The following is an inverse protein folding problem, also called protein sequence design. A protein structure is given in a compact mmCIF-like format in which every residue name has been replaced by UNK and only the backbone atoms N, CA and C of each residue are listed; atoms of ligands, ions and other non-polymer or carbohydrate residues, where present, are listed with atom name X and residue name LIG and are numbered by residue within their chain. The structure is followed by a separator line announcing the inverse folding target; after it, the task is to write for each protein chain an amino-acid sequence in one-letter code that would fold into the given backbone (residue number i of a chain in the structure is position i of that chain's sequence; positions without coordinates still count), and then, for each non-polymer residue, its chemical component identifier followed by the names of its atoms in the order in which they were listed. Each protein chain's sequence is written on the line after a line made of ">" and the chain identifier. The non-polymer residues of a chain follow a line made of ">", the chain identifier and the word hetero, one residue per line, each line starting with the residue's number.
data_IF_182165005088
#
_entry.id   IF_182165005088
#
_cell.length_a   1.000
_cell.length_b   1.000
_cell.length_c   1.000
_cell.angle_alpha   90.00
_cell.angle_beta   90.00
_cell.angle_gamma   90.00
#
_symmetry.space_group_name_H-M   'P 1'
#
loop_
_entity.id
_entity.type
_entity.pdbx_description
1 polymer ?
#
# COMPACT_ATOMS: atom_id res chain seq x y z
N UNK A 1 5.30 17.75 -26.34
CA UNK A 1 5.47 18.13 -24.98
C UNK A 1 3.68 17.56 -24.05
N UNK A 2 3.23 16.46 -23.79
CA UNK A 2 1.74 16.04 -23.63
C UNK A 2 1.79 16.67 -21.69
N UNK A 3 2.90 16.06 -21.25
CA UNK A 3 2.69 16.26 -19.55
C UNK A 3 1.76 17.52 -19.44
N UNK A 4 1.91 18.82 -19.59
CA UNK A 4 1.09 20.40 -19.17
C UNK A 4 -0.34 19.89 -19.02
N UNK A 5 -0.32 19.12 -20.23
CA UNK A 5 -1.55 19.02 -21.13
C UNK A 5 -2.70 18.11 -19.54
N UNK A 6 -2.05 17.13 -19.27
CA UNK A 6 -2.55 15.90 -18.41
C UNK A 6 -2.24 16.89 -17.15
N UNK A 7 -1.30 17.43 -16.82
CA UNK A 7 -1.36 17.97 -15.12
C UNK A 7 -2.40 19.08 -15.51
N UNK A 8 -2.66 19.86 -16.48
CA UNK A 8 -3.98 20.92 -16.24
C UNK A 8 -5.30 20.11 -15.81
N UNK A 9 -5.68 19.31 -16.50
CA UNK A 9 -6.72 17.97 -16.41
C UNK A 9 -6.57 17.25 -14.93
N UNK A 10 -6.00 17.01 -14.00
CA UNK A 10 -5.42 16.34 -12.76
C UNK A 10 -5.55 17.67 -12.05
N UNK A 11 -5.27 19.14 -12.21
CA UNK A 11 -5.36 19.72 -11.17
C UNK A 11 -7.05 20.50 -11.35
N UNK A 12 -7.99 20.39 -12.15
CA UNK A 12 -8.71 20.72 -12.36
C UNK A 12 -9.75 19.52 -11.76
N UNK A 13 -9.44 18.34 -11.71
CA UNK A 13 -9.75 17.47 -10.83
C UNK A 13 -9.66 17.10 -9.39
N UNK A 14 -8.62 17.34 -8.84
CA UNK A 14 -8.33 17.49 -7.58
C UNK A 14 -8.25 18.61 -7.14
N UNK A 15 -9.03 19.16 -7.29
CA UNK A 15 -9.56 20.69 -6.78
C UNK A 15 -10.50 20.69 -5.34
N UNK A 16 -9.44 20.40 -3.88
CA UNK A 16 -9.92 20.53 -2.85
C UNK A 16 -10.89 22.10 -2.52
N UNK A 17 -12.47 21.48 -2.58
CA UNK A 17 -12.76 23.06 -2.47
C UNK A 17 -12.79 23.90 -2.85
N UNK A 18 -12.91 25.36 -2.59
CA UNK A 18 -12.55 26.98 -2.75
C UNK A 18 -10.61 26.99 -2.63
N UNK A 19 -10.01 25.75 -1.93
CA UNK A 19 -9.06 26.29 -2.01
C UNK A 19 -7.86 27.00 -3.52
N UNK A 20 -7.02 28.22 -3.34
CA UNK A 20 -6.82 28.78 -4.02
C UNK A 20 -5.82 27.82 -5.18
N UNK A 21 -4.68 27.37 -4.18
CA UNK A 21 -3.84 26.49 -4.78
C UNK A 21 -4.16 24.80 -5.03
N UNK A 22 -3.49 24.89 -6.05
CA UNK A 22 -3.36 23.51 -6.93
C UNK A 22 -2.58 22.60 -6.02
N UNK A 23 -3.14 21.22 -5.65
CA UNK A 23 -2.41 20.38 -5.21
C UNK A 23 -1.61 19.66 -5.66
N UNK A 24 -1.55 20.09 -7.33
CA UNK A 24 -0.23 19.42 -8.24
C UNK A 24 0.67 21.01 -8.05
N UNK A 25 1.91 21.20 -7.69
CA UNK A 25 3.11 22.29 -7.57
C UNK A 25 3.78 21.85 -8.83
N UNK A 26 4.11 23.22 -9.41
CA UNK A 26 5.58 22.94 -10.76
C UNK A 26 6.66 23.55 -9.95
N UNK A 27 7.76 22.83 -9.57
CA UNK A 27 8.84 23.45 -9.62
C UNK A 27 10.20 23.39 -10.62
N UNK A 28 11.12 23.82 -10.74
CA UNK A 28 12.37 23.58 -11.14
C UNK A 28 12.71 22.17 -12.41
N UNK A 29 12.37 21.15 -10.78
CA UNK A 29 12.59 19.79 -11.31
C UNK A 29 11.59 18.85 -11.71
N UNK A 30 10.16 19.74 -12.22
CA UNK A 30 8.69 19.04 -12.78
C UNK A 30 7.81 19.28 -11.63
N UNK A 31 6.42 18.54 -11.77
CA UNK A 31 5.62 18.29 -11.36
C UNK A 31 5.76 17.60 -9.60
N UNK A 32 4.85 17.87 -8.63
CA UNK A 32 4.79 17.03 -6.98
C UNK A 32 3.70 17.38 -6.69
N UNK A 33 3.09 16.13 -6.34
CA UNK A 33 2.24 16.72 -5.25
C UNK A 33 2.23 16.84 -3.68
N UNK A 34 1.34 17.99 -3.18
CA UNK A 34 1.70 18.14 -1.90
C UNK A 34 1.61 17.26 -0.96
N UNK A 35 2.10 17.07 0.15
CA UNK A 35 2.46 15.80 1.26
C UNK A 35 1.27 16.25 1.60
N UNK A 36 0.62 15.03 2.25
CA UNK A 36 -0.75 15.22 3.18
C UNK A 36 -1.64 15.54 3.14
N UNK A 37 -1.69 15.60 1.53
CA UNK A 37 -2.89 16.34 0.46
C UNK A 37 -4.07 15.25 -0.05
N UNK A 38 -3.69 14.05 0.32
CA UNK A 38 -3.77 12.68 0.03
C UNK A 38 -3.40 11.81 0.85
N UNK A 39 -4.36 10.60 1.07
CA UNK A 39 -4.00 9.27 1.51
C UNK A 39 -3.19 8.29 0.51
N UNK A 40 -2.59 7.83 0.95
CA UNK A 40 -1.80 6.34 -0.27
C UNK A 40 -1.63 5.77 0.02
N UNK A 41 -2.74 4.47 -0.35
CA UNK A 41 -2.75 3.38 0.64
C UNK A 41 -0.99 2.50 0.26
N UNK A 42 -0.29 2.60 -0.54
CA UNK A 42 0.89 2.22 -0.53
C UNK A 42 1.73 3.02 0.83
N UNK A 43 1.89 3.88 1.15
CA UNK A 43 2.16 4.64 2.42
C UNK A 43 1.34 4.52 3.61
N UNK A 44 0.22 4.49 3.52
CA UNK A 44 -0.20 3.60 4.96
C UNK A 44 0.26 2.18 4.92
N UNK A 45 0.31 0.90 3.81
CA UNK A 45 0.91 -0.15 4.17
C UNK A 45 2.46 0.06 4.81
N UNK A 46 3.06 1.03 4.37
CA UNK A 46 4.37 1.85 5.22
C UNK A 46 4.53 1.76 6.05
N UNK A 47 3.74 2.51 6.87
CA UNK A 47 3.45 2.93 8.44
C UNK A 47 2.84 1.92 9.10
N UNK A 48 1.84 0.71 8.50
CA UNK A 48 0.93 0.09 9.14
C UNK A 48 2.18 -0.85 9.48
N UNK A 49 3.64 -1.54 8.51
CA UNK A 49 4.48 -2.59 8.59
C UNK A 49 5.29 -2.04 9.80
N UNK A 50 5.68 -0.97 9.60
CA UNK A 50 6.45 -0.01 10.58
C UNK A 50 6.59 -0.18 11.93
N UNK A 51 4.67 -0.04 12.17
CA UNK A 51 4.57 -0.34 13.68
C UNK A 51 4.21 -1.75 13.74
N UNK A 52 3.83 -2.72 13.14
CA UNK A 52 3.92 -4.03 13.34
C UNK A 52 5.15 -4.61 13.56
N UNK A 53 6.70 -4.34 13.19
CA UNK A 53 7.70 -4.55 13.54
C UNK A 53 8.21 -4.12 14.69
N UNK A 54 7.50 -2.63 15.30
CA UNK A 54 7.94 -2.00 16.35
C UNK A 54 7.12 -3.11 17.65
N UNK A 55 5.88 -3.60 17.22
CA UNK A 55 5.19 -3.98 18.58
C UNK A 55 5.62 -5.36 18.55
N UNK A 56 5.92 -6.33 17.16
CA UNK A 56 7.08 -7.07 17.90
C UNK A 56 7.64 -7.41 18.23
N UNK A 57 8.80 -6.06 18.62
CA UNK A 57 10.00 -5.80 18.77
C UNK A 57 9.87 -5.65 20.31
N UNK A 58 8.53 -5.00 20.53
CA UNK A 58 8.15 -4.91 22.05
C UNK A 58 6.97 -6.40 22.53
N UNK A 59 7.35 -7.36 21.91
CA UNK A 59 6.94 -8.14 22.28
C UNK A 59 5.30 -8.52 22.32
N UNK A 60 4.48 -7.73 21.73
CA UNK A 60 2.98 -7.46 21.32
C UNK A 60 2.60 -8.01 20.19
N UNK A 61 3.23 -9.22 19.95
CA UNK A 61 2.40 -10.53 18.32
C UNK A 61 0.75 -9.82 18.32
N UNK A 62 0.09 -10.34 18.86
CA UNK A 62 -1.19 -9.77 18.60
C UNK A 62 -1.25 -8.62 18.31
N UNK A 63 -0.80 -7.80 18.81
CA UNK A 63 -0.39 -5.99 18.27
C UNK A 63 0.03 -5.96 16.93
N UNK A 64 1.09 -6.84 16.69
CA UNK A 64 1.67 -6.91 15.20
C UNK A 64 0.58 -7.55 14.17
N UNK A 65 -0.14 -8.76 14.55
CA UNK A 65 -0.90 -9.72 14.07
C UNK A 65 -2.12 -8.65 13.60
N UNK A 66 -3.07 -7.41 14.50
CA UNK A 66 -3.65 -6.88 14.13
C UNK A 66 -3.31 -5.64 12.80
N UNK A 67 -2.21 -5.09 13.33
CA UNK A 67 -1.29 -4.11 12.38
C UNK A 67 -1.34 -4.61 10.56
N UNK A 68 -0.44 -5.84 10.88
CA UNK A 68 -0.86 -6.65 9.67
C UNK A 68 -2.05 -7.28 8.98
N UNK A 69 -2.83 -7.15 9.56
CA UNK A 69 -4.17 -7.24 9.42
C UNK A 69 -4.56 -6.35 8.57
N UNK A 70 -4.19 -4.82 9.22
CA UNK A 70 -5.19 -3.63 8.48
C UNK A 70 -4.47 -3.11 7.22
N UNK A 71 -2.98 -3.69 7.19
CA UNK A 71 -2.25 -3.58 5.81
C UNK A 71 -2.88 -4.54 4.98
N UNK A 72 -2.93 -5.69 5.16
CA UNK A 72 -3.32 -6.73 4.22
C UNK A 72 -4.82 -6.04 3.72
N UNK A 73 -5.85 -5.46 4.34
CA UNK A 73 -7.13 -4.90 4.14
C UNK A 73 -7.16 -4.09 2.78
N UNK A 74 -5.81 -3.58 3.06
CA UNK A 74 -5.56 -2.23 1.85
C UNK A 74 -5.17 -2.33 -0.05
N UNK A 75 -5.11 -3.89 0.38
CA UNK A 75 -5.03 -4.26 -0.61
C UNK A 75 -6.24 -5.29 -1.75
N UNK A 76 -6.69 -4.23 -2.33
CA UNK A 76 -7.91 -4.60 -2.83
C UNK A 76 -8.29 -5.06 -4.33
N UNK A 77 -7.34 -6.07 -4.77
CA UNK A 77 -7.22 -6.33 -5.85
C UNK A 77 -5.81 -6.33 -6.64
N UNK A 78 -5.66 -6.27 -8.07
CA UNK A 78 -4.50 -5.99 -8.48
C UNK A 78 -4.08 -4.85 -8.41
N UNK A 79 -3.11 -4.02 -7.83
CA UNK A 79 -2.06 -3.00 -8.26
C UNK A 79 -2.28 -2.33 -9.14
N UNK A 80 -2.67 -0.76 -9.12
CA UNK A 80 -2.77 -0.45 -10.58
C UNK A 80 -3.20 -1.21 -11.35
N UNK A 81 -4.17 -1.72 -11.35
CA UNK A 81 -5.63 -2.53 -12.63
C UNK A 81 -5.80 -1.14 -13.29
N UNK A 82 -5.26 -2.14 -14.73
CA UNK A 82 -5.82 -0.71 -15.87
C UNK A 82 -4.79 0.24 -16.20
N UNK A 83 -4.00 0.44 -15.49
CA UNK A 83 -2.10 1.42 -15.86
C UNK A 83 -1.67 0.71 -16.81
N UNK A 84 -1.35 0.92 -18.16
CA UNK A 84 -0.49 0.42 -18.93
C UNK A 84 1.36 0.63 -18.61
N UNK A 85 2.13 0.23 -19.54
CA UNK A 85 3.60 0.39 -19.81
C UNK A 85 4.49 -0.17 -18.47
N UNK A 86 5.78 -0.22 -18.53
CA UNK A 86 6.80 -0.82 -17.92
C UNK A 86 6.77 -0.52 -16.35
N UNK A 87 6.50 0.75 -16.20
CA UNK A 87 6.75 1.25 -14.85
C UNK A 87 5.58 0.57 -13.72
N UNK A 88 4.64 0.79 -14.57
CA UNK A 88 2.74 0.06 -13.95
C UNK A 88 3.41 -1.14 -13.98
N UNK A 89 3.93 -1.87 -14.62
CA UNK A 89 4.12 -3.57 -14.48
C UNK A 89 4.95 -3.85 -12.93
N UNK A 90 6.20 -3.26 -13.19
CA UNK A 90 7.37 -3.66 -12.41
C UNK A 90 6.68 -3.07 -10.59
N UNK A 91 5.78 -1.76 -10.98
CA UNK A 91 5.14 -1.37 -9.34
C UNK A 91 4.21 -2.42 -8.75
N UNK A 92 3.01 -3.30 -9.70
CA UNK A 92 2.55 -4.23 -9.56
C UNK A 92 3.13 -5.30 -8.97
N UNK A 93 4.24 -6.00 -9.98
CA UNK A 93 5.08 -7.11 -9.25
C UNK A 93 5.87 -6.75 -7.81
N UNK A 94 6.07 -5.18 -7.55
CA UNK A 94 6.61 -5.47 -6.36
C UNK A 94 5.79 -5.21 -5.30
N UNK A 95 4.28 -4.47 -5.52
CA UNK A 95 3.48 -4.31 -4.60
C UNK A 95 2.66 -6.24 -4.34
N UNK A 96 2.64 -6.73 -5.55
CA UNK A 96 2.22 -8.17 -4.74
C UNK A 96 2.98 -8.91 -4.43
N UNK A 97 4.31 -8.85 -4.47
CA UNK A 97 5.21 -9.86 -3.94
C UNK A 97 5.40 -9.05 -2.52
N UNK A 98 5.28 -7.86 -1.91
CA UNK A 98 5.03 -6.92 -0.45
C UNK A 98 4.00 -7.87 -0.11
N UNK A 99 2.43 -7.93 -0.43
CA UNK A 99 1.44 -8.56 -0.07
C UNK A 99 1.97 -10.02 0.68
N UNK A 100 2.59 -10.83 -0.72
CA UNK A 100 2.87 -12.15 -0.16
C UNK A 100 3.84 -11.64 1.40
N UNK A 101 4.66 -11.21 1.04
CA UNK A 101 5.79 -11.19 2.20
C UNK A 101 5.26 -10.71 3.60
N UNK A 102 4.03 -9.67 3.58
CA UNK A 102 3.50 -9.34 4.80
C UNK A 102 2.19 -10.61 5.39
N UNK A 103 1.77 -11.62 4.34
CA UNK A 103 1.36 -12.76 4.91
C UNK A 103 1.85 -13.64 5.85
N UNK A 104 3.29 -13.91 5.07
CA UNK A 104 4.14 -14.54 5.65
C UNK A 104 4.16 -14.39 6.96
N UNK A 105 5.06 -12.86 6.64
CA UNK A 105 5.55 -12.58 8.31
C UNK A 105 4.02 -12.49 9.18
N UNK A 106 2.75 -12.58 9.08
CA UNK A 106 1.79 -12.49 9.91
C UNK A 106 1.47 -13.86 10.03
N UNK A 107 1.62 -14.67 9.13
CA UNK A 107 1.82 -16.32 9.82
C UNK A 107 2.43 -16.73 10.76
N UNK A 108 3.74 -16.10 10.57
CA UNK A 108 4.99 -16.52 11.19
C UNK A 108 4.65 -16.15 12.93
N UNK A 109 3.84 -14.78 12.92
CA UNK A 109 3.51 -14.23 14.52
C UNK A 109 2.38 -15.00 14.59
N UNK A 110 1.31 -15.37 14.57
CA UNK A 110 0.15 -16.37 14.41
C UNK A 110 1.05 -17.82 14.38
N UNK A 111 1.94 -18.11 14.19
CA UNK A 111 2.70 -19.75 14.54
C UNK A 111 2.90 -19.14 15.99
N UNK A 112 3.80 -18.45 16.30
CA UNK A 112 4.15 -17.81 17.69
C UNK A 112 3.09 -18.10 18.80
N UNK A 113 1.84 -17.26 18.27
CA UNK A 113 1.35 -17.08 19.18
C UNK A 113 0.14 -18.35 19.34
N UNK A 114 0.16 -19.79 18.81
CA UNK A 114 -0.36 -20.91 18.80
C UNK A 114 -1.70 -21.37 18.00
N UNK A 115 -2.19 -20.08 16.97
CA UNK A 115 -3.08 -19.60 15.95
C UNK A 115 -2.78 -20.56 14.34
N UNK A 116 -2.27 -21.87 14.89
CA UNK A 116 -1.83 -22.53 13.77
C UNK A 116 -3.14 -22.78 12.37
N UNK A 117 -4.25 -22.78 12.76
CA UNK A 117 -5.21 -22.62 12.08
C UNK A 117 -5.35 -21.76 11.20
N UNK A 118 -5.24 -20.59 11.65
CA UNK A 118 -5.64 -18.96 11.07
C UNK A 118 -4.42 -18.65 10.08
N UNK A 119 -2.84 -19.08 10.40
CA UNK A 119 -1.85 -19.05 9.95
C UNK A 119 -2.11 -19.96 8.27
N UNK A 120 -2.30 -21.09 8.47
CA UNK A 120 -2.87 -22.43 7.30
C UNK A 120 -3.46 -21.60 6.30
N UNK A 121 -5.12 -21.56 6.77
CA UNK A 121 -6.04 -21.12 6.18
C UNK A 121 -5.50 -19.55 5.63
N UNK A 122 -4.95 -18.62 6.30
CA UNK A 122 -4.38 -17.23 5.16
C UNK A 122 -3.42 -17.89 4.14
N UNK A 123 -2.30 -18.49 4.45
CA UNK A 123 -1.45 -18.61 3.34
C UNK A 123 -2.04 -19.34 2.21
N UNK A 124 -2.73 -20.70 2.55
CA UNK A 124 -3.36 -21.27 1.78
C UNK A 124 -4.83 -20.45 1.00
N UNK A 125 -5.47 -19.45 1.03
CA UNK A 125 -6.33 -18.68 0.49
C UNK A 125 -5.09 -18.01 -0.42
N UNK A 126 -3.78 -17.20 0.12
CA UNK A 126 -2.77 -16.61 -0.32
C UNK A 126 -2.75 -17.18 -2.04
N UNK A 127 -2.17 -18.48 -1.54
CA UNK A 127 -1.89 -19.38 -2.78
C UNK A 127 -2.75 -19.88 -3.80
N UNK A 128 -3.67 -19.70 -3.47
CA UNK A 128 -4.76 -19.83 -4.92
C UNK A 128 -5.10 -18.68 -5.45
N UNK A 129 -4.59 -17.67 -4.73
CA UNK A 129 -4.77 -16.12 -5.45
C UNK A 129 -3.44 -16.33 -6.77
N UNK A 130 -2.81 -16.54 -6.01
CA UNK A 130 -1.10 -16.35 -6.83
C UNK A 130 0.09 -17.59 -7.18
N UNK A 131 -1.04 -18.74 -7.83
CA UNK A 131 -0.33 -19.70 -8.40
C UNK A 131 1.14 -20.02 -9.07
#
# INVERSE_FOLDING_TARGET
>A
NVVPVYVYRLRKILRLGDRPDSVIRRDRYGYGLVQGIAEVDALCVDDLVTRAEAAERAGDLPGAVRLCDRALELFRGEPLAGLPGPLAESERLRLAQRRVALAQRKADWQLRLGRRIEAITGLSALALEEP
#
